data_IF_464563537746
#
_entry.id   IF_464563537746
#
_cell.length_a   1.000
_cell.length_b   1.000
_cell.length_c   1.000
_cell.angle_alpha   90.00
_cell.angle_beta   90.00
_cell.angle_gamma   90.00
#
_symmetry.space_group_name_H-M   'P 1'
#
loop_
_entity.id
_entity.type
_entity.pdbx_description
1 polymer ?
#
# COMPACT_ATOMS: atom_id res chain seq x y z
N UNK A 1 -17.09 1.01 -8.04
CA UNK A 1 -18.33 1.27 -8.22
C UNK A 1 -18.69 2.56 -8.90
N UNK A 2 -19.51 3.10 -9.64
CA UNK A 2 -19.66 4.51 -10.19
C UNK A 2 -19.43 5.69 -9.39
N UNK A 3 -18.68 5.97 -9.13
CA UNK A 3 -17.94 7.35 -8.24
C UNK A 3 -17.02 7.05 -7.27
N UNK A 4 -16.40 5.71 -7.30
CA UNK A 4 -15.58 5.39 -6.71
C UNK A 4 -14.27 6.41 -6.75
N UNK A 5 -13.97 6.56 -5.75
CA UNK A 5 -12.77 7.73 -5.17
C UNK A 5 -12.89 9.48 -5.94
N UNK A 6 -14.39 9.71 -6.31
CA UNK A 6 -14.68 11.10 -6.43
C UNK A 6 -14.43 11.73 -5.39
N UNK A 7 -14.91 11.28 -4.07
CA UNK A 7 -15.12 11.86 -3.12
C UNK A 7 -13.65 12.54 -3.08
N UNK A 8 -12.82 11.68 -3.00
CA UNK A 8 -11.34 11.82 -2.84
C UNK A 8 -10.76 13.22 -3.68
N UNK A 9 -11.07 13.35 -4.66
CA UNK A 9 -10.71 14.28 -5.85
C UNK A 9 -11.54 15.81 -5.67
N UNK A 10 -13.21 15.54 -5.39
CA UNK A 10 -13.81 16.95 -4.92
C UNK A 10 -13.83 17.53 -3.98
N UNK A 11 -12.58 17.97 -3.73
CA UNK A 11 -12.66 18.38 -2.42
C UNK A 11 -11.79 19.99 -2.54
N UNK A 12 -12.35 20.73 -1.60
CA UNK A 12 -12.53 22.41 -1.78
C UNK A 12 -10.46 22.65 -1.24
N UNK A 13 -10.35 21.64 -0.74
CA UNK A 13 -8.78 21.57 -0.15
C UNK A 13 -7.68 20.70 -0.51
N UNK A 14 -6.49 20.70 -0.62
CA UNK A 14 -5.95 19.58 -1.03
C UNK A 14 -5.61 18.60 -0.51
N UNK A 15 -5.12 17.47 -1.20
CA UNK A 15 -5.81 15.85 -0.56
C UNK A 15 -4.09 15.35 -1.04
N UNK A 16 -3.83 14.38 -0.34
CA UNK A 16 -2.55 13.49 -0.07
C UNK A 16 -3.16 12.20 0.06
N UNK A 17 -2.89 11.04 -0.71
CA UNK A 17 -3.42 9.80 -0.49
C UNK A 17 -2.02 8.91 0.16
N UNK A 18 -2.69 8.75 1.56
CA UNK A 18 -1.66 8.22 2.53
C UNK A 18 -1.70 6.25 2.79
N UNK A 19 -0.89 5.39 2.30
CA UNK A 19 -0.82 4.50 2.08
C UNK A 19 -1.35 3.43 1.10
N UNK A 20 -2.03 4.48 0.57
CA UNK A 20 -3.02 3.87 -0.25
C UNK A 20 -2.70 4.20 -2.09
N UNK A 21 -2.77 3.37 -3.51
CA UNK A 21 -2.56 3.80 -4.36
C UNK A 21 -3.97 3.28 -5.14
N UNK A 22 -4.83 4.36 -6.00
CA UNK A 22 -5.58 4.28 -6.86
C UNK A 22 -4.74 3.49 -8.35
N UNK A 23 -5.34 2.44 -9.14
CA UNK A 23 -4.84 2.12 -9.76
C UNK A 23 -5.68 3.11 -11.81
N UNK A 24 -4.70 2.86 -12.58
CA UNK A 24 -4.86 3.81 -13.57
C UNK A 24 -6.33 3.36 -13.87
N UNK A 25 -6.87 5.04 -14.19
CA UNK A 25 -8.37 5.27 -14.75
C UNK A 25 -9.39 5.50 -13.74
N UNK A 26 -8.76 5.10 -12.61
CA UNK A 26 -9.60 5.24 -11.10
C UNK A 26 -9.44 7.33 -10.80
N UNK A 27 -10.27 8.01 -10.66
CA UNK A 27 -10.18 9.75 -10.14
C UNK A 27 -9.43 9.56 -9.59
N UNK A 28 -8.56 8.44 -8.34
CA UNK A 28 -7.72 8.93 -7.55
C UNK A 28 -6.29 8.36 -7.97
N UNK A 29 -6.52 8.50 -9.30
CA UNK A 29 -4.75 8.08 -9.54
C UNK A 29 -4.18 9.37 -9.71
N UNK A 30 -4.56 10.43 -10.10
CA UNK A 30 -3.95 11.70 -10.06
C UNK A 30 -2.95 12.26 -9.35
N UNK A 31 -3.72 11.80 -7.76
CA UNK A 31 -3.10 12.53 -6.30
C UNK A 31 -2.19 12.31 -6.53
N UNK A 32 -1.11 13.34 -5.51
CA UNK A 32 -0.11 13.24 -4.91
C UNK A 32 -0.31 11.69 -3.52
N UNK A 33 0.71 10.95 -3.97
CA UNK A 33 0.69 9.90 -2.60
C UNK A 33 2.43 9.83 -1.54
N UNK A 34 2.12 9.17 -0.45
CA UNK A 34 2.69 9.15 0.30
C UNK A 34 2.96 7.39 0.78
N UNK A 35 3.83 6.65 0.81
CA UNK A 35 3.20 5.45 1.22
C UNK A 35 4.95 4.35 2.27
N UNK A 36 4.53 4.33 2.75
CA UNK A 36 6.29 3.26 3.28
C UNK A 36 6.15 1.89 2.20
N UNK A 37 7.78 1.70 1.61
CA UNK A 37 7.69 0.83 0.77
C UNK A 37 8.08 -0.46 1.54
N UNK A 38 6.65 -0.98 1.38
CA UNK A 38 6.32 -2.55 1.90
C UNK A 38 7.04 -3.98 1.79
N UNK A 39 7.53 -3.73 0.64
CA UNK A 39 8.15 -4.38 -0.05
C UNK A 39 9.69 -4.01 0.20
N UNK A 40 9.98 -3.37 0.45
CA UNK A 40 11.58 -3.04 1.26
C UNK A 40 11.36 -3.66 2.83
N UNK A 41 10.47 -3.31 3.48
CA UNK A 41 10.28 -3.60 4.60
C UNK A 41 9.78 -5.37 4.89
N UNK A 42 9.05 -5.76 3.72
CA UNK A 42 8.55 -7.24 4.05
C UNK A 42 10.32 -8.08 3.46
N UNK A 43 10.96 -7.60 2.66
CA UNK A 43 12.45 -7.81 2.37
C UNK A 43 13.27 -8.12 3.82
N UNK A 44 13.56 -7.02 4.65
CA UNK A 44 14.20 -6.72 5.56
C UNK A 44 13.88 -7.90 6.84
N UNK A 45 12.30 -8.03 7.11
CA UNK A 45 12.02 -8.92 8.06
C UNK A 45 12.40 -10.34 7.73
N UNK A 46 12.33 -10.47 6.38
CA UNK A 46 12.92 -12.04 6.46
C UNK A 46 14.50 -11.97 6.00
N UNK A 47 15.15 -11.14 5.85
CA UNK A 47 16.58 -10.89 5.85
C UNK A 47 17.00 -10.85 7.50
N UNK A 48 16.07 -10.46 8.31
CA UNK A 48 16.33 -10.76 9.75
C UNK A 48 16.09 -12.22 9.98
N UNK A 49 14.95 -12.44 9.60
CA UNK A 49 14.52 -13.81 10.08
C UNK A 49 15.66 -14.80 9.72
N UNK A 50 15.67 -15.10 8.38
CA UNK A 50 17.26 -16.24 7.92
C UNK A 50 18.34 -15.50 8.49
N UNK A 51 18.81 -14.39 8.87
CA UNK A 51 19.72 -14.25 9.72
C UNK A 51 20.01 -14.79 11.30
N UNK A 52 18.75 -14.38 11.70
CA UNK A 52 18.86 -15.71 13.28
C UNK A 52 18.59 -17.05 12.59
N UNK A 53 18.85 -17.94 11.79
CA UNK A 53 18.94 -19.02 11.28
C UNK A 53 17.60 -19.57 11.34
N UNK A 54 16.45 -18.86 10.79
CA UNK A 54 15.10 -19.54 10.33
C UNK A 54 15.55 -19.91 8.82
N UNK A 55 15.23 -21.77 8.56
CA UNK A 55 14.88 -21.22 7.50
C UNK A 55 13.70 -22.22 6.46
N UNK A 56 12.59 -22.32 7.70
CA UNK A 56 11.36 -21.66 7.06
C UNK A 56 10.48 -20.60 7.27
N UNK A 57 9.98 -19.68 6.73
CA UNK A 57 9.20 -18.64 7.30
C UNK A 57 7.72 -18.59 6.87
N UNK A 58 7.05 -18.33 6.91
CA UNK A 58 5.56 -18.23 6.96
C UNK A 58 4.95 -16.86 7.02
N UNK A 59 4.27 -16.89 5.72
CA UNK A 59 3.57 -15.20 5.63
C UNK A 59 2.52 -15.60 5.95
N UNK A 60 2.01 -14.92 7.06
CA UNK A 60 0.35 -14.54 7.53
C UNK A 60 0.25 -13.00 6.97
N UNK A 61 -1.18 -13.30 6.14
CA UNK A 61 -1.14 -11.94 5.37
C UNK A 61 -2.99 -11.85 5.55
N UNK A 62 -3.49 -10.47 6.05
CA UNK A 62 -4.80 -10.56 5.82
C UNK A 62 -5.25 -9.45 4.48
N UNK A 63 -6.43 -9.43 3.85
CA UNK A 63 -7.22 -8.38 2.84
C UNK A 63 -6.72 -7.23 3.56
N UNK A 64 -6.52 -6.57 3.34
CA UNK A 64 -6.32 -5.04 3.98
C UNK A 64 -5.89 -4.03 2.48
N UNK A 65 -5.91 -2.95 2.76
CA UNK A 65 -5.97 -1.46 2.27
C UNK A 65 -4.52 -1.46 1.66
N UNK A 66 -3.77 -2.10 2.09
CA UNK A 66 -1.50 -1.96 2.72
C UNK A 66 -1.18 -3.66 2.29
N UNK A 67 -1.93 -4.30 2.17
CA UNK A 67 -1.80 -6.08 1.69
C UNK A 67 -1.28 -5.69 0.27
N UNK A 68 0.17 -6.74 0.33
CA UNK A 68 0.90 -6.99 -0.93
C UNK A 68 -0.43 -6.74 -1.96
N UNK A 69 -0.17 -6.70 -3.51
CA UNK A 69 -0.82 -6.67 -4.51
C UNK A 69 -0.01 -7.97 -5.33
#
# INVERSE_FOLDING_TARGET
EPGEGLWAVEQEVPVVLVERSAPLGHPAAGLDRVRSDHAHGAAEAVAHLAGLGHRAIALAVQDSPTAPR
#
